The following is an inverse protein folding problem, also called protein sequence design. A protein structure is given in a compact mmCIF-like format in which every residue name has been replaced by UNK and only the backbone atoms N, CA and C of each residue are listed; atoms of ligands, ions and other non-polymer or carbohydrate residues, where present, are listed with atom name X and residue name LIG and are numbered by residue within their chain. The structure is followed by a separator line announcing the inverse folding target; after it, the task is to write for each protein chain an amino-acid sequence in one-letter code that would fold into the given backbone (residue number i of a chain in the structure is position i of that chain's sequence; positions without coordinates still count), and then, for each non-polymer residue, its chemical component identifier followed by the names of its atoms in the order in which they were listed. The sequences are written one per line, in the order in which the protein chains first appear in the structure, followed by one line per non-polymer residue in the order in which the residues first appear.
data_IF_689593491092
#
_entry.id   IF_689593491092
#
_cell.length_a   1.000
_cell.length_b   1.000
_cell.length_c   1.000
_cell.angle_alpha   90.00
_cell.angle_beta   90.00
_cell.angle_gamma   90.00
#
_symmetry.space_group_name_H-M   'P 1'
#
loop_
_entity.id
_entity.type
_entity.pdbx_description
1 polymer ?
#
# COMPACT_ATOMS: atom_id res chain seq x y z
N UNK A 1 -11.60 -2.99 -29.14
CA UNK A 1 -10.07 -3.68 -28.78
C UNK A 1 -9.27 -2.61 -28.16
N UNK A 2 -8.66 -2.09 -27.70
CA UNK A 2 -7.64 -1.25 -26.94
C UNK A 2 -6.66 -1.55 -26.45
N UNK A 3 -5.19 -2.49 -26.84
CA UNK A 3 -4.69 -2.71 -25.99
C UNK A 3 -4.16 -1.76 -25.21
N UNK A 4 -3.94 -1.49 -23.70
CA UNK A 4 -3.45 -0.73 -23.02
C UNK A 4 -1.62 -0.73 -23.57
N UNK A 5 -1.08 -0.02 -24.11
CA UNK A 5 0.21 -0.12 -24.67
C UNK A 5 0.92 0.00 -22.97
N UNK A 6 1.92 -1.31 -22.41
CA UNK A 6 2.61 -1.16 -21.50
C UNK A 6 3.94 -0.47 -21.62
N UNK A 7 4.82 0.23 -22.36
CA UNK A 7 5.29 0.93 -22.43
C UNK A 7 5.64 2.05 -21.88
N UNK A 8 4.29 2.72 -21.66
CA UNK A 8 4.33 4.40 -20.94
C UNK A 8 4.60 4.60 -19.78
N UNK A 9 4.34 3.26 -18.92
CA UNK A 9 4.28 3.03 -17.36
C UNK A 9 5.90 2.46 -16.96
N UNK A 10 6.72 2.27 -17.42
CA UNK A 10 8.15 1.83 -17.55
C UNK A 10 9.12 2.83 -17.40
N UNK A 11 9.06 3.62 -17.10
CA UNK A 11 10.08 4.85 -18.01
C UNK A 11 10.33 6.04 -16.97
N UNK A 12 9.46 5.90 -15.81
CA UNK A 12 9.30 6.90 -14.33
C UNK A 12 9.39 5.99 -13.03
N UNK A 13 9.63 4.72 -13.30
CA UNK A 13 9.86 3.73 -11.73
C UNK A 13 11.22 4.18 -11.16
N UNK A 14 11.09 4.62 -9.67
CA UNK A 14 12.36 5.06 -8.64
C UNK A 14 13.20 3.71 -9.41
N UNK A 15 14.58 4.18 -9.60
CA UNK A 15 16.33 3.43 -9.89
C UNK A 15 16.27 2.37 -8.72
N UNK A 16 16.21 1.36 -9.27
CA UNK A 16 16.19 -0.17 -8.46
C UNK A 16 17.67 0.18 -8.46
N UNK A 17 18.73 0.79 -7.34
CA UNK A 17 19.91 -0.21 -7.58
C UNK A 17 20.71 -1.71 -8.19
N UNK A 18 20.84 -1.55 -9.38
CA UNK A 18 22.00 -2.69 -9.89
C UNK A 18 22.63 -3.27 -8.67
N UNK A 19 22.61 -4.35 -7.90
CA UNK A 19 23.86 -5.16 -7.29
C UNK A 19 25.18 -4.93 -8.47
N UNK A 20 26.25 -4.10 -7.71
CA UNK A 20 27.57 -4.07 -8.48
C UNK A 20 28.19 -5.12 -8.99
N UNK A 21 29.19 -5.59 -10.50
CA UNK A 21 29.82 -6.48 -10.77
C UNK A 21 30.43 -6.69 -10.05
N UNK A 22 30.97 -7.88 -9.95
CA UNK A 22 32.45 -8.09 -8.11
C UNK A 22 32.71 -9.34 -9.86
N UNK A 23 34.00 -9.41 -10.03
CA UNK A 23 34.75 -10.33 -10.72
C UNK A 23 35.28 -11.52 -10.44
N UNK A 24 35.09 -12.57 -10.64
CA UNK A 24 35.37 -14.23 -10.39
C UNK A 24 36.79 -14.19 -9.30
N UNK A 25 36.43 -14.88 -8.19
CA UNK A 25 38.10 -15.36 -7.79
C UNK A 25 37.61 -16.80 -7.00
N UNK A 26 38.14 -17.63 -7.51
CA UNK A 26 37.81 -18.97 -7.56
C UNK A 26 37.07 -19.57 -5.77
N UNK A 27 36.47 -20.50 -6.04
CA UNK A 27 36.10 -22.16 -4.95
C UNK A 27 37.13 -21.80 -3.86
N UNK A 28 36.35 -21.75 -2.20
CA UNK A 28 35.90 -22.82 -1.11
C UNK A 28 34.89 -22.64 -1.17
N UNK A 29 33.92 -23.96 -0.81
CA UNK A 29 32.67 -24.53 -0.24
C UNK A 29 33.26 -24.40 1.10
N UNK A 30 32.02 -23.11 1.37
CA UNK A 30 32.04 -23.21 3.11
C UNK A 30 30.15 -23.05 2.93
N UNK A 31 29.70 -24.01 3.15
CA UNK A 31 27.81 -24.31 3.58
C UNK A 31 27.66 -23.01 4.46
N UNK A 32 27.60 -21.65 4.22
CA UNK A 32 26.98 -20.54 5.17
C UNK A 32 25.60 -20.38 4.29
N UNK A 33 25.15 -20.68 4.53
CA UNK A 33 23.66 -19.94 3.98
C UNK A 33 23.34 -19.18 4.72
N UNK A 34 23.90 -17.71 4.68
CA UNK A 34 23.43 -16.40 5.38
C UNK A 34 22.48 -15.97 4.94
N UNK A 35 21.07 -16.63 5.60
CA UNK A 35 19.67 -15.07 5.07
C UNK A 35 20.04 -14.50 5.25
N UNK A 36 20.61 -13.18 4.17
CA UNK A 36 20.38 -12.13 4.24
C UNK A 36 18.52 -11.28 4.61
N UNK A 37 18.59 -11.32 6.04
CA UNK A 37 17.33 -11.15 6.34
C UNK A 37 17.01 -9.58 6.07
N UNK A 38 16.11 -9.11 4.52
CA UNK A 38 15.27 -8.04 4.47
C UNK A 38 15.27 -7.34 5.60
N UNK A 39 16.56 -6.40 5.96
CA UNK A 39 15.82 -5.22 6.73
C UNK A 39 14.54 -4.48 6.46
N UNK A 40 13.77 -4.66 7.24
CA UNK A 40 12.20 -3.85 7.00
C UNK A 40 12.11 -2.72 7.62
N UNK A 41 12.81 -2.56 8.45
CA UNK A 41 12.82 -1.07 9.11
C UNK A 41 13.35 0.16 8.12
N UNK A 42 14.09 0.00 7.37
CA UNK A 42 14.94 0.63 6.00
C UNK A 42 13.71 0.32 4.95
N UNK A 43 13.60 1.65 4.12
CA UNK A 43 12.58 1.83 2.91
C UNK A 43 13.17 1.31 2.05
N UNK A 44 13.09 0.23 0.98
CA UNK A 44 14.07 0.08 -0.06
C UNK A 44 14.00 0.43 -0.92
N UNK A 45 13.71 2.50 -1.32
CA UNK A 45 13.14 2.68 -2.38
C UNK A 45 13.02 4.21 -1.80
N UNK A 46 13.85 5.03 -2.96
CA UNK A 46 13.32 6.83 -3.16
C UNK A 46 12.20 6.90 -3.87
N UNK A 47 11.64 8.05 -3.80
CA UNK A 47 11.19 8.32 -4.87
C UNK A 47 11.75 9.84 -5.49
N UNK A 48 11.12 10.54 -6.08
CA UNK A 48 11.56 11.74 -6.74
C UNK A 48 10.21 12.54 -7.12
N UNK A 49 10.06 13.31 -5.76
CA UNK A 49 8.58 13.97 -5.92
C UNK A 49 8.61 15.06 -6.78
N UNK A 50 9.93 15.95 -6.81
CA UNK A 50 9.87 16.90 -7.94
C UNK A 50 9.42 16.59 -9.57
N UNK A 51 10.21 15.31 -10.04
CA UNK A 51 9.58 15.03 -11.14
C UNK A 51 8.35 14.26 -11.01
N UNK A 52 7.71 13.72 -10.39
CA UNK A 52 6.70 13.14 -10.09
C UNK A 52 5.47 14.59 -10.53
N UNK A 53 5.55 15.63 -9.62
CA UNK A 53 4.74 17.15 -10.01
C UNK A 53 4.96 17.61 -11.02
N UNK A 54 6.11 17.00 -11.80
CA UNK A 54 6.00 18.09 -13.21
C UNK A 54 4.82 17.28 -13.97
N UNK A 55 4.53 16.02 -13.59
CA UNK A 55 3.47 15.11 -14.26
C UNK A 55 2.03 15.53 -13.87
N UNK A 56 2.14 15.62 -12.77
CA UNK A 56 0.84 15.44 -11.70
C UNK A 56 1.03 16.35 -10.44
N UNK A 57 0.82 17.58 -10.33
CA UNK A 57 0.91 18.23 -8.80
C UNK A 57 -0.40 17.71 -7.59
N UNK A 58 -0.91 16.86 -8.42
CA UNK A 58 -2.10 15.59 -7.18
C UNK A 58 -1.41 15.02 -6.61
N UNK A 59 -0.60 14.49 -7.23
CA UNK A 59 0.62 13.56 -6.02
C UNK A 59 1.37 13.50 -5.00
N UNK A 60 0.48 13.24 -4.07
CA UNK A 60 0.56 13.08 -2.48
C UNK A 60 1.47 12.22 -2.00
N UNK A 61 1.57 10.74 -2.40
CA UNK A 61 2.25 9.80 -1.97
C UNK A 61 2.64 8.90 -2.84
N UNK A 62 4.21 7.61 -2.32
CA UNK A 62 4.18 6.83 -3.30
C UNK A 62 3.72 5.28 -2.42
N UNK A 63 2.67 4.78 -2.98
CA UNK A 63 2.77 3.22 -2.25
C UNK A 63 3.80 2.41 -2.51
N UNK A 64 4.37 1.31 -1.44
CA UNK A 64 5.46 0.19 -2.25
C UNK A 64 4.25 -0.57 -1.26
N UNK A 65 4.46 -1.90 -2.07
CA UNK A 65 4.51 -3.17 -1.37
C UNK A 65 4.79 -4.32 -2.56
N UNK A 66 6.29 -4.74 -1.84
CA UNK A 66 7.46 -5.93 -2.58
C UNK A 66 6.38 -6.60 -2.87
N UNK A 67 5.98 -7.75 -2.29
CA UNK A 67 5.42 -8.65 -2.40
C UNK A 67 4.58 -8.73 -3.05
N UNK A 68 3.49 -8.06 -3.24
CA UNK A 68 2.39 -7.96 -4.34
C UNK A 68 2.72 -7.19 -5.97
N UNK A 69 3.74 -6.49 -5.29
CA UNK A 69 4.74 -6.07 -6.95
C UNK A 69 3.34 -4.40 -7.16
N UNK A 70 3.35 -3.97 -6.14
CA UNK A 70 2.80 -2.46 -5.64
C UNK A 70 3.13 -1.69 -5.61
N UNK A 71 3.75 -0.81 -6.33
CA UNK A 71 4.29 0.46 -6.51
C UNK A 71 3.60 1.68 -7.85
N UNK A 72 2.96 2.19 -6.60
CA UNK A 72 1.90 3.41 -8.03
C UNK A 72 2.33 4.96 -6.79
N UNK A 73 2.17 5.92 -7.59
CA UNK A 73 2.10 7.09 -6.88
C UNK A 73 0.72 7.32 -6.50
N UNK A 74 0.30 7.82 -5.12
CA UNK A 74 -1.10 8.15 -4.67
C UNK A 74 -1.33 9.33 -5.01
N UNK A 75 -2.27 9.64 -5.96
CA UNK A 75 -3.12 10.92 -5.82
C UNK A 75 -4.24 11.64 -5.04
N UNK A 76 -4.54 12.63 -5.10
CA UNK A 76 -5.85 13.25 -4.60
C UNK A 76 -6.54 14.15 -4.94
N UNK A 77 -7.48 13.67 -5.33
CA UNK A 77 -8.72 15.37 -5.69
C UNK A 77 -9.08 15.95 -5.10
N UNK A 78 -10.13 16.65 -5.45
CA UNK A 78 -10.92 17.07 -4.61
C UNK A 78 -12.43 16.27 -4.22
N UNK A 79 -12.47 15.29 -5.00
CA UNK A 79 -13.68 14.68 -5.04
C UNK A 79 -12.99 12.69 -4.89
N UNK A 80 -13.64 11.95 -4.63
CA UNK A 80 -13.16 10.28 -4.90
C UNK A 80 -13.40 10.37 -5.75
N UNK A 81 -14.30 10.74 -6.72
CA UNK A 81 -14.54 10.39 -8.18
C UNK A 81 -13.34 10.72 -9.84
N UNK A 82 -13.02 11.73 -9.18
CA UNK A 82 -11.73 12.66 -9.88
C UNK A 82 -11.05 11.57 -10.46
N UNK A 83 -10.44 10.81 -9.50
CA UNK A 83 -9.13 9.63 -9.96
C UNK A 83 -9.80 8.33 -9.92
N UNK A 84 -11.43 7.63 -10.04
CA UNK A 84 -11.80 6.59 -10.02
C UNK A 84 -11.65 6.21 -11.38
N UNK A 85 -11.82 6.84 -12.62
CA UNK A 85 -11.71 6.68 -13.74
C UNK A 85 -10.55 7.65 -14.66
N UNK A 86 -9.64 8.09 -14.09
CA UNK A 86 -8.51 8.94 -14.54
C UNK A 86 -7.31 8.54 -14.17
N UNK A 87 -6.37 8.07 -15.37
CA UNK A 87 -5.23 8.21 -14.91
C UNK A 87 -4.42 9.22 -13.81
N UNK A 88 -3.09 8.85 -13.65
CA UNK A 88 -2.19 9.52 -13.11
C UNK A 88 -2.01 11.04 -13.99
N UNK A 89 -1.84 11.23 -15.04
CA UNK A 89 -1.56 11.83 -16.31
C UNK A 89 -3.24 12.36 -16.63
N UNK A 90 -4.05 12.52 -15.96
CA UNK A 90 -4.93 13.27 -16.49
C UNK A 90 -5.85 13.04 -17.71
N UNK A 91 -5.46 11.85 -18.14
CA UNK A 91 -6.46 11.18 -18.96
C UNK A 91 -7.31 10.00 -18.84
N UNK A 92 -8.67 9.64 -19.56
CA UNK A 92 -9.70 8.96 -18.93
C UNK A 92 -9.01 7.30 -18.90
N UNK A 93 -9.04 6.61 -18.51
CA UNK A 93 -8.15 4.72 -18.07
C UNK A 93 -9.71 4.07 -17.50
N UNK A 94 -9.73 3.05 -17.32
CA UNK A 94 -10.96 1.96 -16.61
C UNK A 94 -10.37 1.80 -15.49
N UNK A 95 -8.41 1.58 -16.04
CA UNK A 95 -8.16 1.15 -14.12
C UNK A 95 -7.72 2.31 -13.36
N UNK A 96 -8.21 3.35 -13.58
CA UNK A 96 -8.04 4.59 -12.72
C UNK A 96 -6.53 5.26 -11.95
N UNK A 97 -6.27 5.55 -10.97
CA UNK A 97 -5.48 5.43 -10.00
C UNK A 97 -5.32 5.18 -8.86
N UNK A 98 -4.29 5.12 -8.05
CA UNK A 98 -4.63 4.78 -6.78
C UNK A 98 -4.34 5.87 -6.11
N UNK A 99 -5.58 6.37 -5.30
CA UNK A 99 -5.73 7.80 -4.72
C UNK A 99 -6.68 7.89 -3.46
N UNK A 100 -5.99 8.88 -2.33
CA UNK A 100 -5.88 9.02 -1.21
C UNK A 100 -7.56 9.71 -1.15
N UNK A 101 -8.38 9.33 0.03
CA UNK A 101 -9.46 9.63 -0.09
C UNK A 101 -9.58 11.39 0.57
N UNK A 102 -10.63 12.05 -0.57
CA UNK A 102 -10.33 13.24 -0.65
C UNK A 102 -10.77 14.26 0.84
N UNK A 103 -11.16 13.38 2.29
CA UNK A 103 -11.64 13.97 3.33
C UNK A 103 -10.16 13.94 4.18
N UNK A 104 -9.22 12.69 3.78
CA UNK A 104 -7.99 13.13 4.39
C UNK A 104 -7.20 13.92 3.75
N UNK A 105 -5.43 14.17 5.30
CA UNK A 105 -4.91 14.90 4.81
C UNK A 105 -3.59 14.51 4.12
N UNK A 106 -3.45 14.91 3.38
CA UNK A 106 -2.21 14.67 1.85
C UNK A 106 -0.75 14.33 3.02
N UNK A 107 -0.79 14.50 4.18
CA UNK A 107 0.48 14.57 5.09
C UNK A 107 0.30 13.05 5.59
N UNK A 108 -0.75 11.98 5.72
CA UNK A 108 -0.99 11.05 6.39
C UNK A 108 -0.90 11.06 7.88
N UNK A 109 -1.18 12.37 8.58
CA UNK A 109 -1.37 12.86 9.95
C UNK A 109 -2.65 12.17 10.88
N UNK A 110 -3.96 12.08 9.64
CA UNK A 110 -4.88 11.78 10.39
C UNK A 110 -5.10 10.68 11.31
N UNK A 111 -5.61 9.93 12.02
CA UNK A 111 -5.75 8.76 12.77
C UNK A 111 -6.13 7.49 11.73
N UNK A 112 -6.96 7.94 11.19
CA UNK A 112 -7.22 6.82 9.44
C UNK A 112 -7.35 7.84 8.57
N UNK A 113 -6.19 7.23 7.79
CA UNK A 113 -5.95 7.26 6.26
C UNK A 113 -6.90 5.94 5.31
N UNK A 114 -7.78 6.55 4.37
CA UNK A 114 -8.07 5.64 3.35
C UNK A 114 -7.66 5.80 1.63
N UNK A 115 -7.37 4.75 1.19
CA UNK A 115 -6.51 4.98 0.04
C UNK A 115 -7.41 3.80 -1.02
N UNK A 116 -7.46 3.95 -2.21
CA UNK A 116 -8.67 3.55 -3.26
C UNK A 116 -7.75 3.03 -4.16
N UNK A 117 -7.97 1.94 -4.97
CA UNK A 117 -7.53 1.45 -6.03
C UNK A 117 -8.56 0.86 -6.53
N UNK A 118 -8.28 0.32 -7.97
CA UNK A 118 -9.40 -0.46 -8.77
C UNK A 118 -8.86 -2.06 -8.52
N UNK A 119 -9.30 -3.22 -8.76
CA UNK A 119 -9.61 -4.77 -8.51
C UNK A 119 -9.25 -5.03 -10.18
N UNK A 120 -7.75 -4.51 -10.75
CA UNK A 120 -7.72 -5.12 -11.86
C UNK A 120 -7.76 -6.40 -12.12
N UNK A 121 -8.12 -7.42 -13.13
CA UNK A 121 -7.83 -8.80 -13.67
C UNK A 121 -6.55 -9.13 -13.93
N UNK A 122 -5.97 -8.51 -14.49
CA UNK A 122 -4.44 -8.54 -14.57
C UNK A 122 -3.50 -8.90 -13.17
N UNK A 123 -3.68 -8.20 -12.13
CA UNK A 123 -3.48 -7.92 -11.15
C UNK A 123 -2.77 -6.70 -10.48
N UNK A 124 -2.88 -5.85 -11.62
CA UNK A 124 -2.54 -4.31 -11.28
C UNK A 124 -3.00 -3.24 -10.61
N UNK A 125 -2.83 -2.53 -10.06
CA UNK A 125 -3.58 -1.31 -9.22
C UNK A 125 -4.05 -2.00 -7.94
N UNK A 126 -4.43 -2.73 -7.24
CA UNK A 126 -5.05 -3.14 -6.11
C UNK A 126 -5.40 -4.25 -6.42
N UNK A 127 -5.39 -4.84 -7.66
CA UNK A 127 -5.65 -6.00 -7.74
C UNK A 127 -5.10 -7.64 -7.36
N UNK A 128 -3.62 -7.19 -6.82
CA UNK A 128 -2.67 -8.22 -6.00
C UNK A 128 -2.86 -8.46 -4.79
N UNK A 129 -4.00 -7.11 -3.90
CA UNK A 129 -4.25 -7.75 -2.81
C UNK A 129 -4.84 -8.91 -1.94
N UNK A 130 -6.20 -9.08 -2.67
CA UNK A 130 -6.38 -10.19 -2.83
C UNK A 130 -5.78 -11.22 -2.02
N UNK A 131 -4.73 -11.44 -2.64
CA UNK A 131 -3.76 -12.46 -2.79
C UNK A 131 -3.40 -13.01 -1.53
N UNK A 132 -3.22 -11.60 -0.19
CA UNK A 132 -3.16 -11.55 1.33
C UNK A 132 -4.21 -12.09 1.92
N UNK A 133 -5.52 -12.29 1.12
CA UNK A 133 -6.36 -13.30 1.87
C UNK A 133 -6.33 -15.03 1.74
N UNK A 134 -5.02 -15.15 1.21
CA UNK A 134 -4.80 -17.07 1.57
C UNK A 134 -4.15 -16.71 2.45
N UNK A 135 -4.17 -17.38 3.82
CA UNK A 135 -2.85 -17.79 4.97
C UNK A 135 -1.52 -18.00 4.34
N UNK A 136 -1.82 -19.69 3.20
CA UNK A 136 -0.32 -20.02 2.82
C UNK A 136 0.41 -18.42 1.97
N UNK A 137 0.02 -18.01 1.49
CA UNK A 137 0.51 -16.77 0.66
C UNK A 137 1.25 -15.95 2.17
N UNK A 138 0.48 -15.52 3.35
CA UNK A 138 0.83 -15.02 4.16
C UNK A 138 1.77 -15.79 4.67
N UNK A 139 1.88 -17.23 5.17
CA UNK A 139 3.17 -17.58 5.76
C UNK A 139 4.08 -18.16 4.79
N UNK A 140 4.07 -17.43 3.67
CA UNK A 140 5.40 -17.47 2.90
C UNK A 140 6.06 -16.33 2.27
N UNK A 141 5.32 -14.83 3.06
CA UNK A 141 5.89 -14.02 3.29
C UNK A 141 7.20 -13.70 4.52
N UNK A 142 7.96 -13.25 4.32
CA UNK A 142 8.85 -12.77 5.72
C UNK A 142 8.10 -11.85 5.92
N UNK A 143 7.85 -12.09 7.56
CA UNK A 143 7.17 -11.31 8.19
C UNK A 143 8.21 -10.06 8.91
N UNK A 144 7.50 -8.87 9.37
CA UNK A 144 5.88 -8.72 9.52
C UNK A 144 5.80 -9.19 8.00
N UNK A 145 4.78 -8.87 7.43
CA UNK A 145 3.66 -8.04 6.28
C UNK A 145 3.58 -7.14 6.34
N UNK A 146 4.34 -6.37 5.28
CA UNK A 146 4.47 -4.93 5.45
C UNK A 146 4.50 -3.73 4.03
N UNK A 147 3.40 -2.67 4.08
CA UNK A 147 3.67 -1.48 3.14
C UNK A 147 4.30 -0.41 3.41
N UNK A 148 5.09 0.00 2.01
CA UNK A 148 5.53 1.85 2.49
C UNK A 148 4.73 2.80 2.01
N UNK A 149 4.19 3.74 2.77
CA UNK A 149 3.97 5.15 2.36
C UNK A 149 4.98 6.16 2.21
N UNK A 150 5.49 6.54 1.32
CA UNK A 150 6.46 7.80 1.32
C UNK A 150 5.53 8.68 0.75
N UNK A 151 5.97 9.91 1.52
CA UNK A 151 5.50 11.04 0.94
C UNK A 151 6.62 12.25 0.96
N UNK A 152 6.42 13.34 0.35
CA UNK A 152 8.19 13.97 0.42
C UNK A 152 8.97 14.37 1.47
N UNK A 153 8.35 14.25 2.62
CA UNK A 153 9.11 14.70 3.98
C UNK A 153 9.97 13.35 4.36
N UNK A 154 9.11 12.18 4.23
CA UNK A 154 9.07 10.70 4.92
C UNK A 154 8.53 9.80 4.18
N UNK A 155 9.44 8.63 4.68
CA UNK A 155 8.93 6.80 4.11
C UNK A 155 8.61 6.33 5.58
N UNK A 156 7.13 5.94 5.38
CA UNK A 156 6.63 5.79 6.68
C UNK A 156 6.23 3.53 6.36
N UNK A 157 6.77 3.21 7.53
CA UNK A 157 5.82 1.29 7.12
C UNK A 157 4.74 1.16 7.73
N UNK A 158 4.02 0.86 7.35
CA UNK A 158 2.66 0.32 8.00
C UNK A 158 2.25 -1.72 8.09
N UNK A 159 2.38 -1.75 9.03
CA UNK A 159 2.30 -3.28 9.06
C UNK A 159 1.03 -3.87 9.35
N UNK A 160 1.13 -5.09 8.38
CA UNK A 160 -0.64 -5.46 7.77
C UNK A 160 -0.98 -6.15 8.97
N UNK A 161 -2.30 -5.48 9.61
CA UNK A 161 -2.66 -6.11 10.81
C UNK A 161 -4.34 -6.89 10.33
N UNK A 162 -4.94 -6.44 9.42
CA UNK A 162 -6.02 -7.02 9.03
C UNK A 162 -6.31 -7.12 7.17
N UNK A 163 -7.33 -8.20 6.74
CA UNK A 163 -7.00 -8.88 5.70
C UNK A 163 -9.11 -9.27 5.78
N UNK A 164 -9.67 -8.45 5.02
CA UNK A 164 -10.87 -8.86 5.37
C UNK A 164 -12.24 -8.12 3.87
N UNK A 165 -12.76 -9.00 3.90
CA UNK A 165 -14.22 -8.34 3.37
C UNK A 165 -14.73 -7.53 4.04
N UNK A 166 -15.39 -6.54 3.80
CA UNK A 166 -16.09 -5.02 4.34
C UNK A 166 -17.19 -4.34 3.30
N UNK A 167 -18.14 -4.64 4.22
CA UNK A 167 -19.98 -3.70 3.75
C UNK A 167 -19.12 -2.08 3.45
N UNK A 168 -19.68 -2.34 2.65
CA UNK A 168 -19.72 -0.41 2.31
C UNK A 168 -20.03 0.42 3.15
N UNK A 169 -21.27 0.03 3.20
CA UNK A 169 -22.34 1.10 4.29
C UNK A 169 -21.86 0.76 5.91
N UNK A 170 -20.75 -0.09 5.97
CA UNK A 170 -20.50 -0.70 7.40
C UNK A 170 -19.00 0.48 7.85
N UNK A 171 -18.76 0.43 9.12
CA UNK A 171 -17.82 1.18 10.10
C UNK A 171 -16.53 0.99 9.73
N UNK A 172 -16.10 0.41 8.20
CA UNK A 172 -14.60 0.47 7.98
C UNK A 172 -13.94 1.53 7.49
N UNK A 173 -14.63 2.47 6.69
CA UNK A 173 -14.60 3.89 6.20
C UNK A 173 -15.14 4.81 6.85
N UNK A 174 -14.84 4.60 8.79
CA UNK A 174 -15.47 5.55 9.61
C UNK A 174 -13.71 6.67 9.57
N UNK A 175 -13.84 7.89 9.54
CA UNK A 175 -12.58 8.95 9.46
C UNK A 175 -12.83 9.69 10.97
N UNK A 176 -11.82 9.47 11.86
CA UNK A 176 -11.65 10.02 13.21
C UNK A 176 -11.31 11.24 12.90
N UNK A 177 -11.72 12.14 14.09
CA UNK A 177 -11.33 13.93 14.26
C UNK A 177 -10.14 14.52 14.69
N UNK A 178 -8.95 13.06 15.87
CA UNK A 178 -8.66 12.87 16.21
C UNK A 178 -8.42 11.70 17.14
N UNK A 179 -7.11 11.31 17.78
CA UNK A 179 -6.41 10.48 18.52
C UNK A 179 -7.70 9.78 19.69
N UNK A 180 -7.60 9.00 19.87
CA UNK A 180 -8.56 8.14 21.51
C UNK A 180 -9.00 7.50 21.39
N UNK A 181 -9.67 6.86 22.57
CA UNK A 181 -9.85 5.55 22.74
C UNK A 181 -10.76 4.78 21.86
N UNK A 182 -11.45 5.63 20.94
CA UNK A 182 -12.06 5.35 20.08
C UNK A 182 -11.33 4.61 18.73
N UNK A 183 -10.52 5.23 17.85
CA UNK A 183 -9.07 4.78 17.17
C UNK A 183 -8.69 4.19 17.80
N UNK A 184 -8.35 3.28 18.88
CA UNK A 184 -7.85 2.10 19.33
C UNK A 184 -8.85 0.79 19.71
N UNK A 185 -9.83 0.82 19.66
CA UNK A 185 -11.06 -0.03 19.71
C UNK A 185 -11.52 -0.46 18.67
N UNK A 186 -11.47 1.00 17.34
CA UNK A 186 -11.16 0.62 15.94
C UNK A 186 -10.01 -0.45 15.24
N UNK A 187 -8.86 -0.18 15.83
CA UNK A 187 -7.63 -0.75 15.12
C UNK A 187 -7.67 -2.32 15.80
N UNK A 188 -7.91 -2.20 17.14
CA UNK A 188 -7.95 -3.28 17.70
C UNK A 188 -8.68 -4.42 17.09
N UNK A 189 -10.49 -3.71 17.01
CA UNK A 189 -11.52 -4.84 16.62
C UNK A 189 -10.93 -5.15 14.72
N UNK A 190 -9.85 -4.00 14.34
CA UNK A 190 -9.50 -4.62 12.84
C UNK A 190 -8.73 -5.72 13.27
N UNK A 191 -8.01 -6.01 13.73
CA UNK A 191 -6.86 -6.74 13.72
C UNK A 191 -7.56 -8.64 14.20
N UNK A 192 -8.80 -8.18 15.24
CA UNK A 192 -9.25 -9.67 15.87
C UNK A 192 -10.11 -9.98 14.60
N UNK A 193 -10.39 -9.30 13.85
CA UNK A 193 -11.61 -9.73 12.86
C UNK A 193 -10.98 -9.61 11.16
N UNK A 194 -9.25 -9.93 11.62
CA UNK A 194 -8.64 -10.29 9.57
C UNK A 194 -9.53 -11.96 9.60
N UNK A 195 -9.38 -12.29 8.34
CA UNK A 195 -9.75 -13.69 7.70
C UNK A 195 -8.57 -14.54 7.41
N UNK A 196 -7.27 -13.60 8.03
CA UNK A 196 -5.86 -14.50 7.92
C UNK A 196 -5.31 -14.14 9.24
N UNK A 197 -4.77 -15.47 9.84
CA UNK A 197 -4.00 -15.28 11.04
C UNK A 197 -2.63 -14.18 10.95
N UNK A 198 -2.67 -12.88 11.27
CA UNK A 198 -1.31 -12.41 11.20
C UNK A 198 -1.01 -11.78 13.17
N UNK A 199 0.38 -11.29 12.85
CA UNK A 199 0.40 -11.23 14.12
C UNK A 199 0.17 -9.56 14.35
N UNK A 200 -0.07 -9.37 15.62
CA UNK A 200 -0.72 -8.14 16.26
C UNK A 200 -0.35 -7.81 17.52
N UNK A 201 -0.17 -6.65 17.97
CA UNK A 201 0.25 -6.28 19.39
C UNK A 201 -1.43 -5.42 19.92
N UNK A 202 -1.73 -4.90 20.86
CA UNK A 202 -2.31 -4.27 21.05
C UNK A 202 -2.06 -2.62 20.95
N UNK A 203 -3.34 -1.54 20.34
CA UNK A 203 -2.99 -0.72 19.80
C UNK A 203 -3.52 0.30 20.49
N UNK A 204 -3.16 1.29 20.81
CA UNK A 204 -3.52 2.80 21.33
C UNK A 204 -3.93 3.64 20.90
N UNK A 205 -4.43 4.74 21.69
CA UNK A 205 -5.02 6.31 21.30
C UNK A 205 -4.60 6.88 20.37
N UNK A 206 -3.16 6.60 19.97
CA UNK A 206 -2.43 7.54 19.31
C UNK A 206 -1.72 6.50 18.02
N UNK A 207 -2.27 5.29 17.80
CA UNK A 207 -2.02 4.56 16.73
C UNK A 207 -2.38 5.14 15.37
N UNK A 208 -1.60 5.16 14.21
CA UNK A 208 -2.27 5.34 12.64
C UNK A 208 -2.55 3.89 11.84
N UNK A 209 -3.55 4.35 11.44
CA UNK A 209 -4.31 2.80 10.78
C UNK A 209 -4.24 3.35 9.25
N UNK A 210 -4.06 2.85 8.21
CA UNK A 210 -4.11 3.32 6.83
C UNK A 210 -5.10 1.89 6.34
N UNK A 211 -5.91 1.98 5.31
CA UNK A 211 -7.00 1.23 4.77
C UNK A 211 -6.46 1.42 3.33
N UNK A 212 -6.15 -0.01 2.89
CA UNK A 212 -6.33 0.09 1.22
C UNK A 212 -7.99 -0.71 1.30
N UNK A 213 -8.17 -0.39 0.02
CA UNK A 213 -9.45 -0.61 -0.17
C UNK A 213 -9.68 -0.81 -2.02
N UNK A 214 -10.03 -1.90 -2.00
CA UNK A 214 -10.64 -2.62 -3.55
C UNK A 214 -11.74 -3.49 -3.80
N UNK A 215 -12.45 -3.40 -5.22
CA UNK A 215 -13.32 -3.60 -5.60
C UNK A 215 -13.56 -5.01 -5.45
N UNK A 216 -14.47 -6.25 -5.11
CA UNK A 216 -15.11 -7.58 -4.80
C UNK A 216 -15.13 -8.11 -5.74
N UNK A 217 -16.08 -7.44 -6.80
CA UNK A 217 -16.90 -7.61 -8.41
C UNK A 217 -18.22 -7.32 -7.80
N UNK A 218 -18.51 -7.29 -6.49
CA UNK A 218 -19.97 -7.09 -5.46
C UNK A 218 -19.56 -5.64 -5.26
N UNK A 219 -21.18 -5.06 -5.48
CA UNK A 219 -20.56 -3.35 -5.32
C UNK A 219 -21.17 -2.97 -4.20
N UNK A 220 -21.81 -4.04 -3.50
CA UNK A 220 -21.82 -3.79 -1.85
C UNK A 220 -20.50 -4.28 -1.10
N UNK A 221 -19.52 -5.06 -1.30
CA UNK A 221 -18.54 -5.49 -0.43
C UNK A 221 -17.27 -4.99 -0.72
N UNK A 222 -16.11 -4.36 -0.51
CA UNK A 222 -14.75 -4.31 -1.14
C UNK A 222 -13.87 -5.02 -0.12
N UNK A 223 -12.61 -5.35 -0.41
CA UNK A 223 -11.67 -6.42 0.42
C UNK A 223 -11.14 -5.13 0.52
N UNK A 224 -10.49 -5.18 1.61
CA UNK A 224 -9.73 -4.06 2.42
C UNK A 224 -8.50 -4.91 3.50
N UNK A 225 -7.17 -4.35 3.27
CA UNK A 225 -5.95 -4.60 3.74
C UNK A 225 -6.09 -3.41 4.68
N UNK A 226 -5.80 -3.24 6.13
CA UNK A 226 -5.65 -2.67 6.98
C UNK A 226 -4.41 -2.61 7.50
N UNK A 227 -3.25 -1.93 7.45
CA UNK A 227 -1.92 -1.41 8.04
C UNK A 227 -2.35 -0.24 9.27
N UNK A 228 -0.84 -0.63 10.81
CA UNK A 228 -0.83 0.31 11.20
C UNK A 228 0.81 0.68 11.42
N UNK A 229 0.63 2.21 11.80
CA UNK A 229 2.07 2.69 11.47
C UNK A 229 3.20 2.13 12.40
N UNK A 230 4.23 1.73 11.62
CA UNK A 230 5.20 1.41 12.73
C UNK A 230 5.64 2.24 13.06
N UNK A 231 6.44 2.17 14.32
CA UNK A 231 6.92 3.40 15.19
C UNK A 231 8.41 2.52 15.96
N UNK A 232 9.34 2.73 15.83
CA UNK A 232 10.23 2.12 16.79
C UNK A 232 10.54 2.27 18.12
#
# INVERSE_FOLDING_TARGET
MIIADEGEMGDWLPDKEEPGHMKDVSEEKEDNSFQITKDKTICPITVDFQKLWEINPDIKAWIYLEELDIHYPVVQGESNDDYLYTSVMGTANSAGSIFLDSHNKPDFSDPHTIIYGHNMKNGSMFGSLKKLGDQKVIDEIEEPVCFWIITPDKAARYDVISVRTADIMGDTYTLFSGPGDVVAEYINQRARTSIVALDHRTYLENDKIVTLSTCTGNDQYRLVVHGVLYEE
#
